data_IF_944366398213
#
_entry.id   IF_944366398213
#
_cell.length_a   1.000
_cell.length_b   1.000
_cell.length_c   1.000
_cell.angle_alpha   90.00
_cell.angle_beta   90.00
_cell.angle_gamma   90.00
#
_symmetry.space_group_name_H-M   'P 1'
#
loop_
_entity.id
_entity.type
_entity.pdbx_description
1 polymer ?
#
# COMPACT_ATOMS: atom_id res chain seq x y z
N UNK A 1 -69.53 35.15 7.73
CA UNK A 1 -68.70 33.99 7.72
C UNK A 1 -68.23 33.90 6.70
N UNK A 2 -67.02 34.42 6.61
CA UNK A 2 -66.36 34.25 4.82
C UNK A 2 -65.27 33.01 5.00
N UNK A 3 -65.63 32.43 4.06
CA UNK A 3 -65.25 30.74 3.85
C UNK A 3 -63.72 31.60 2.88
N UNK A 4 -62.62 31.34 3.67
CA UNK A 4 -61.37 31.55 3.24
C UNK A 4 -61.51 30.13 2.56
N UNK A 5 -61.33 30.39 0.80
CA UNK A 5 -61.36 30.02 -0.48
C UNK A 5 -59.55 29.57 -0.47
N UNK A 6 -59.13 28.11 0.51
CA UNK A 6 -57.82 28.17 0.27
C UNK A 6 -57.35 27.80 -0.88
N UNK A 7 -56.39 28.05 -1.61
CA UNK A 7 -56.27 27.74 -3.17
C UNK A 7 -55.35 26.59 -3.26
N UNK A 8 -55.47 25.37 -2.90
CA UNK A 8 -54.67 24.62 -3.46
C UNK A 8 -53.84 25.00 -4.22
N UNK A 9 -52.35 24.95 -3.72
CA UNK A 9 -50.90 25.42 -4.68
C UNK A 9 -51.10 24.24 -5.16
N UNK A 10 -50.95 24.48 -6.64
CA UNK A 10 -50.54 23.44 -7.84
C UNK A 10 -49.07 23.40 -7.66
N UNK A 11 -48.50 21.53 -7.69
CA UNK A 11 -46.80 21.45 -7.94
C UNK A 11 -46.05 22.16 -9.24
N UNK A 12 -46.89 22.10 -10.44
CA UNK A 12 -46.75 23.19 -11.48
C UNK A 12 -46.05 24.54 -10.97
N UNK A 13 -46.90 24.90 -9.84
CA UNK A 13 -46.08 26.45 -9.62
C UNK A 13 -44.51 26.03 -8.92
N UNK A 14 -44.17 24.96 -8.85
CA UNK A 14 -43.03 25.07 -7.85
C UNK A 14 -42.19 24.04 -8.90
N UNK A 15 -41.09 24.66 -9.72
CA UNK A 15 -40.59 23.65 -10.79
C UNK A 15 -39.44 23.45 -10.28
N UNK A 16 -38.89 23.54 -9.54
CA UNK A 16 -37.74 23.85 -8.75
C UNK A 16 -37.83 22.38 -7.84
N UNK A 17 -38.83 22.07 -7.16
CA UNK A 17 -39.58 21.17 -5.96
C UNK A 17 -39.88 19.89 -7.12
N UNK A 18 -40.23 20.30 -8.00
CA UNK A 18 -40.77 19.10 -8.71
C UNK A 18 -39.46 18.33 -9.14
N UNK A 19 -38.73 19.04 -9.70
CA UNK A 19 -37.21 19.06 -10.12
C UNK A 19 -36.82 17.79 -9.45
N UNK A 20 -36.26 18.48 -8.35
CA UNK A 20 -35.25 17.85 -7.04
C UNK A 20 -36.45 16.86 -6.80
N UNK A 21 -37.66 16.39 -6.58
CA UNK A 21 -38.33 15.13 -6.52
C UNK A 21 -38.12 14.51 -7.53
N UNK A 22 -38.60 14.88 -8.58
CA UNK A 22 -38.01 13.65 -10.02
C UNK A 22 -36.95 13.13 -9.97
N UNK A 23 -35.66 14.24 -9.42
CA UNK A 23 -34.44 13.57 -9.26
C UNK A 23 -34.31 12.76 -8.12
N UNK A 24 -34.66 12.52 -6.80
CA UNK A 24 -34.46 11.98 -5.83
C UNK A 24 -35.03 10.74 -5.97
N UNK A 25 -36.20 10.77 -6.58
CA UNK A 25 -37.12 9.82 -7.33
C UNK A 25 -36.56 8.56 -8.12
N UNK A 26 -35.90 9.24 -9.24
CA UNK A 26 -34.91 8.40 -10.04
C UNK A 26 -33.92 7.80 -9.74
N UNK A 27 -32.98 8.93 -8.92
CA UNK A 27 -31.86 7.87 -7.78
C UNK A 27 -32.17 6.76 -7.03
N UNK A 28 -33.46 6.39 -6.34
CA UNK A 28 -34.07 6.02 -5.20
C UNK A 28 -34.44 4.34 -6.24
N UNK A 29 -34.96 4.96 -7.16
CA UNK A 29 -35.82 3.87 -8.17
C UNK A 29 -34.07 2.88 -8.43
N UNK A 30 -33.03 3.47 -9.12
CA UNK A 30 -31.94 3.03 -9.43
C UNK A 30 -31.39 2.47 -8.67
N UNK A 31 -30.87 3.14 -7.41
CA UNK A 31 -30.64 2.26 -6.31
C UNK A 31 -31.28 0.71 -5.53
N UNK A 32 -32.78 1.07 -5.85
CA UNK A 32 -33.41 -0.31 -6.08
C UNK A 32 -33.12 -1.76 -6.83
N UNK A 33 -32.77 -0.80 -8.24
CA UNK A 33 -32.58 -1.86 -9.17
C UNK A 33 -31.32 -2.03 -9.49
N UNK A 34 -30.57 -1.77 -8.68
CA UNK A 34 -28.77 -1.67 -8.89
C UNK A 34 -28.53 -2.95 -8.28
N UNK A 35 -27.17 -3.99 -8.84
CA UNK A 35 -27.47 -5.10 -7.72
C UNK A 35 -25.96 -4.48 -7.10
N UNK A 36 -26.31 -5.10 -5.58
CA UNK A 36 -25.19 -5.01 -4.82
C UNK A 36 -23.63 -5.12 -5.29
N UNK A 37 -22.71 -4.83 -5.22
CA UNK A 37 -21.14 -5.14 -5.91
C UNK A 37 -20.47 -4.99 -3.90
N UNK A 38 -19.79 -6.34 -4.68
CA UNK A 38 -18.76 -7.28 -3.18
C UNK A 38 -17.77 -6.31 -3.31
N UNK A 39 -17.30 -5.33 -3.93
CA UNK A 39 -16.12 -4.95 -3.83
C UNK A 39 -15.76 -3.60 -5.04
N UNK A 40 -15.03 -2.57 -4.44
CA UNK A 40 -14.83 -1.33 -5.15
C UNK A 40 -13.50 -1.68 -5.45
N UNK A 41 -13.12 -1.48 -7.23
CA UNK A 41 -11.79 -1.54 -7.79
C UNK A 41 -11.31 -0.19 -7.51
N UNK A 42 -12.11 1.12 -7.51
CA UNK A 42 -11.68 2.47 -7.80
C UNK A 42 -10.56 2.48 -6.13
N UNK A 43 -11.81 1.92 -5.14
CA UNK A 43 -11.11 2.22 -3.69
C UNK A 43 -9.71 1.33 -2.60
N UNK A 44 -10.28 -0.05 -3.84
CA UNK A 44 -9.12 -0.81 -3.69
C UNK A 44 -10.02 -1.64 -2.15
N UNK A 45 -11.42 -1.68 -1.94
CA UNK A 45 -11.82 -1.87 -0.85
C UNK A 45 -13.07 -2.97 -1.00
N UNK A 46 -13.29 -4.28 0.16
CA UNK A 46 -14.49 -4.89 -0.31
C UNK A 46 -15.83 -3.88 0.64
N UNK A 47 -16.95 -3.60 -0.28
CA UNK A 47 -17.72 -2.97 0.01
C UNK A 47 -18.90 -3.53 1.07
N UNK A 48 -19.77 -3.15 2.62
CA UNK A 48 -20.71 -3.45 3.26
C UNK A 48 -21.58 -4.14 2.16
N UNK A 49 -21.78 -5.24 2.46
CA UNK A 49 -23.33 -6.16 2.06
C UNK A 49 -24.36 -5.72 3.30
N UNK A 50 -25.31 -6.35 3.08
CA UNK A 50 -27.03 -6.02 3.24
C UNK A 50 -27.05 -7.12 4.83
N UNK A 51 -26.73 -6.49 5.61
CA UNK A 51 -26.25 -6.63 7.13
C UNK A 51 -27.82 -7.39 7.70
N UNK A 52 -27.64 -8.12 8.19
CA UNK A 52 -28.60 -9.66 8.99
C UNK A 52 -29.13 -9.09 10.45
N UNK A 53 -30.22 -8.91 11.19
CA UNK A 53 -30.78 -8.85 12.14
C UNK A 53 -30.54 -10.37 12.94
N UNK A 54 -29.38 -10.22 13.45
CA UNK A 54 -29.05 -11.44 14.37
C UNK A 54 -29.41 -11.73 16.26
N UNK A 55 -29.98 -10.78 16.71
CA UNK A 55 -30.67 -10.93 17.95
C UNK A 55 -31.58 -9.59 17.74
N UNK A 56 -33.00 -9.61 18.56
CA UNK A 56 -33.73 -8.66 18.43
C UNK A 56 -33.53 -8.28 20.06
N UNK A 57 -31.78 -7.60 20.25
CA UNK A 57 -31.52 -7.04 21.81
C UNK A 57 -31.07 -5.64 21.05
N UNK A 58 -30.74 -4.82 22.43
CA UNK A 58 -30.73 -3.62 21.85
C UNK A 58 -29.29 -3.26 21.61
N UNK A 59 -28.55 -4.24 21.61
CA UNK A 59 -27.06 -4.19 20.71
C UNK A 59 -27.02 -4.97 19.74
N UNK A 60 -27.86 -5.96 19.48
CA UNK A 60 -28.12 -6.72 17.91
C UNK A 60 -29.10 -5.51 16.89
N UNK A 61 -29.90 -4.61 17.41
CA UNK A 61 -30.41 -3.30 16.83
C UNK A 61 -29.87 -2.32 16.36
N UNK A 62 -28.82 -1.98 17.42
CA UNK A 62 -27.67 -0.84 17.38
C UNK A 62 -26.60 -1.68 15.98
N UNK A 63 -25.98 -2.75 16.38
CA UNK A 63 -25.36 -3.17 15.18
C UNK A 63 -25.87 -3.13 13.83
N UNK A 64 -27.40 -3.86 13.91
CA UNK A 64 -28.23 -3.78 12.41
C UNK A 64 -27.62 -2.29 11.67
N UNK A 65 -28.16 -1.49 12.38
CA UNK A 65 -28.60 -0.31 11.89
C UNK A 65 -27.35 0.51 11.81
N UNK A 66 -26.10 0.13 12.41
CA UNK A 66 -25.07 0.88 11.99
C UNK A 66 -24.29 -0.25 10.71
N UNK A 67 -24.25 -1.20 10.77
CA UNK A 67 -23.96 -2.11 9.57
C UNK A 67 -25.17 -1.59 8.34
N UNK A 68 -25.77 -1.62 8.40
CA UNK A 68 -27.14 -0.89 7.68
C UNK A 68 -26.69 0.49 6.75
N UNK A 69 -26.38 1.46 7.63
CA UNK A 69 -25.98 2.72 7.68
C UNK A 69 -24.61 2.48 6.42
N UNK A 70 -23.44 1.73 7.11
CA UNK A 70 -22.70 1.58 6.28
C UNK A 70 -22.96 0.92 5.14
N UNK A 71 -23.82 -0.09 4.85
CA UNK A 71 -24.15 -0.57 3.47
C UNK A 71 -25.24 0.34 2.66
N UNK A 72 -25.67 0.78 3.30
CA UNK A 72 -26.30 2.02 2.17
C UNK A 72 -24.97 2.89 1.46
N UNK A 73 -24.22 3.75 2.68
CA UNK A 73 -22.94 4.47 1.62
C UNK A 73 -22.66 3.64 1.09
N UNK A 74 -21.78 2.46 0.73
CA UNK A 74 -21.26 1.57 0.01
C UNK A 74 -21.61 1.61 -0.96
N UNK A 75 -23.08 1.13 -1.00
CA UNK A 75 -24.13 1.01 -1.80
C UNK A 75 -24.86 1.69 -3.42
N UNK A 76 -24.83 2.86 -2.65
CA UNK A 76 -25.50 3.72 -3.61
C UNK A 76 -25.33 4.29 -5.08
N UNK A 77 -26.49 4.07 -5.92
CA UNK A 77 -26.12 4.14 -7.07
C UNK A 77 -25.31 5.20 -7.28
N UNK A 78 -23.86 4.76 -8.33
CA UNK A 78 -23.09 5.71 -8.84
C UNK A 78 -22.32 6.46 -8.05
N UNK A 79 -21.54 5.35 -7.01
CA UNK A 79 -20.91 5.59 -5.90
C UNK A 79 -19.35 6.36 -6.18
N UNK A 80 -19.12 5.59 -7.28
CA UNK A 80 -17.64 6.29 -7.65
C UNK A 80 -17.65 7.20 -8.44
N UNK A 81 -18.56 7.26 -9.02
CA UNK A 81 -19.19 8.84 -9.98
C UNK A 81 -19.16 9.80 -8.76
N UNK A 82 -20.39 9.55 -7.59
CA UNK A 82 -20.29 10.72 -6.84
C UNK A 82 -18.82 11.47 -6.14
N UNK A 83 -17.76 10.42 -5.77
CA UNK A 83 -16.62 10.95 -4.77
C UNK A 83 -15.97 11.04 -6.11
N UNK A 84 -15.81 10.70 -7.57
CA UNK A 84 -14.82 11.12 -8.43
C UNK A 84 -15.66 12.75 -8.67
N UNK A 85 -16.63 13.06 -8.71
CA UNK A 85 -17.64 14.04 -8.66
C UNK A 85 -17.17 15.31 -7.63
N UNK A 86 -17.04 14.82 -6.41
CA UNK A 86 -16.36 15.58 -5.16
C UNK A 86 -15.21 15.73 -5.41
N UNK A 87 -14.56 14.87 -5.65
CA UNK A 87 -13.20 15.07 -5.97
C UNK A 87 -12.40 15.93 -6.95
N UNK A 88 -13.46 16.07 -8.24
CA UNK A 88 -13.44 17.44 -8.94
C UNK A 88 -14.18 18.36 -8.45
N UNK A 89 -14.94 18.66 -7.41
CA UNK A 89 -15.76 19.99 -7.27
C UNK A 89 -14.28 20.49 -6.26
N UNK A 90 -13.85 19.79 -5.24
CA UNK A 90 -13.41 20.36 -4.07
C UNK A 90 -12.03 20.57 -4.86
N UNK A 91 -11.35 20.08 -5.92
CA UNK A 91 -9.98 20.18 -6.43
C UNK A 91 -10.01 21.24 -7.49
N UNK A 92 -10.97 21.03 -8.70
CA UNK A 92 -10.98 21.60 -9.86
C UNK A 92 -11.64 23.29 -9.23
N UNK A 93 -12.53 23.21 -8.62
CA UNK A 93 -13.77 24.55 -8.57
C UNK A 93 -12.90 25.30 -6.98
N UNK A 94 -12.83 24.36 -6.19
CA UNK A 94 -12.82 25.09 -4.80
C UNK A 94 -10.97 25.23 -4.58
N UNK A 95 -10.41 24.80 -6.01
CA UNK A 95 -8.46 24.98 -5.58
C UNK A 95 -8.17 23.86 -4.49
N UNK A 96 -8.38 23.45 -3.75
CA UNK A 96 -7.90 22.81 -2.65
C UNK A 96 -6.77 22.17 -3.19
N UNK A 97 -5.40 22.06 -2.16
CA UNK A 97 -4.23 21.91 -2.33
C UNK A 97 -4.17 20.00 -1.40
N UNK A 98 -5.50 19.42 -0.79
CA UNK A 98 -5.33 18.37 0.13
C UNK A 98 -7.05 18.14 -0.60
N UNK A 99 -6.91 16.56 -0.55
CA UNK A 99 -8.67 15.87 -0.93
C UNK A 99 -8.07 14.35 0.20
N UNK A 100 -9.40 13.79 0.42
CA UNK A 100 -8.95 12.60 0.85
C UNK A 100 -7.90 12.19 1.94
N UNK A 101 -7.15 13.25 2.72
CA UNK A 101 -6.02 12.92 3.32
C UNK A 101 -4.72 12.68 2.62
N UNK A 102 -4.79 13.36 1.45
CA UNK A 102 -3.74 13.03 0.24
C UNK A 102 -3.71 14.91 -0.58
N UNK A 103 -2.41 15.18 -0.10
CA UNK A 103 -2.05 16.73 -0.14
C UNK A 103 -1.33 16.67 -2.17
N UNK A 104 -1.99 17.48 -2.54
CA UNK A 104 -1.43 17.74 -4.15
C UNK A 104 -0.34 18.52 -4.07
N UNK A 105 0.72 17.64 -4.47
CA UNK A 105 2.12 18.64 -4.88
C UNK A 105 2.10 19.09 -6.58
N UNK A 106 3.56 19.52 -6.39
CA UNK A 106 3.55 19.75 -7.33
C UNK A 106 4.22 18.56 -8.63
N UNK A 107 4.33 18.75 -9.83
CA UNK A 107 4.61 17.54 -11.00
C UNK A 107 3.98 16.99 -10.75
N UNK A 108 2.21 17.02 -10.48
CA UNK A 108 1.17 15.98 -10.10
C UNK A 108 1.29 15.06 -8.97
N UNK A 109 2.47 15.23 -8.19
CA UNK A 109 2.89 14.15 -7.38
C UNK A 109 1.97 14.20 -6.02
N UNK A 110 1.68 13.05 -5.13
CA UNK A 110 0.63 13.11 -4.78
C UNK A 110 1.27 12.80 -2.78
N UNK A 111 1.07 13.30 -1.92
CA UNK A 111 1.54 13.18 -0.70
C UNK A 111 0.68 12.43 0.24
N UNK A 112 0.61 11.55 1.40
CA UNK A 112 -0.21 11.29 2.46
C UNK A 112 0.12 12.08 3.29
N UNK A 113 -1.17 12.93 3.81
CA UNK A 113 -0.94 13.89 4.91
C UNK A 113 -0.58 13.55 6.24
N UNK A 114 0.74 13.13 6.71
CA UNK A 114 1.12 12.80 7.89
C UNK A 114 2.04 13.70 8.27
N UNK A 115 1.58 14.32 9.68
CA UNK A 115 1.73 15.35 10.07
C UNK A 115 2.63 14.92 11.35
N UNK A 116 2.22 13.57 12.16
CA UNK A 116 2.94 13.32 13.18
C UNK A 116 3.13 12.04 13.45
N UNK A 117 3.31 11.34 14.39
CA UNK A 117 3.06 10.05 14.52
C UNK A 117 1.38 9.83 15.55
N UNK A 118 0.65 8.81 14.94
CA UNK A 118 -0.51 8.37 15.35
C UNK A 118 -0.21 8.13 16.70
N UNK A 119 -1.19 7.62 17.55
CA UNK A 119 -1.51 7.27 18.84
C UNK A 119 -1.06 5.97 18.98
N UNK A 120 -1.26 5.17 17.96
CA UNK A 120 -0.91 3.32 17.32
C UNK A 120 0.58 3.51 17.02
N UNK A 121 1.11 4.53 16.06
CA UNK A 121 3.03 4.80 15.76
C UNK A 121 3.37 4.74 16.72
N UNK A 122 3.29 5.73 18.08
CA UNK A 122 3.79 6.18 19.08
C UNK A 122 3.98 5.05 19.71
N UNK A 123 3.24 3.74 20.02
CA UNK A 123 3.45 2.21 20.49
C UNK A 123 4.05 1.90 19.67
N UNK A 124 3.62 1.82 18.36
CA UNK A 124 4.45 0.22 17.49
C UNK A 124 6.09 0.74 16.94
N UNK A 125 5.91 1.84 16.88
CA UNK A 125 7.77 2.04 16.60
C UNK A 125 8.99 1.58 17.38
N UNK A 126 8.62 2.11 19.02
CA UNK A 126 9.53 1.53 19.53
C UNK A 126 9.40 0.13 19.59
N UNK A 127 8.44 -0.72 19.58
CA UNK A 127 7.89 -2.38 19.55
C UNK A 127 8.85 -2.66 18.11
N UNK A 128 9.07 -2.17 17.13
CA UNK A 128 9.17 -2.62 15.95
C UNK A 128 10.91 -2.66 16.04
N UNK A 129 11.18 -1.28 16.34
CA UNK A 129 12.64 -1.03 17.02
C UNK A 129 13.14 -1.99 17.95
N UNK A 130 12.62 -2.74 18.80
CA UNK A 130 12.92 -3.51 19.69
C UNK A 130 12.87 -4.83 18.72
N UNK A 131 12.72 -5.54 18.27
CA UNK A 131 12.08 -6.35 17.12
C UNK A 131 13.32 -6.57 16.31
N UNK A 132 13.82 -5.25 15.54
CA UNK A 132 14.85 -5.47 14.88
C UNK A 132 16.02 -5.89 15.87
N UNK A 133 16.48 -5.18 16.73
CA UNK A 133 17.58 -4.91 17.45
C UNK A 133 17.68 -6.66 17.92
N UNK A 134 16.50 -7.09 18.77
CA UNK A 134 16.72 -8.28 18.98
C UNK A 134 16.80 -9.48 17.78
N UNK A 135 16.31 -9.41 16.59
CA UNK A 135 16.59 -9.84 15.50
C UNK A 135 18.69 -9.87 15.32
N UNK A 136 18.53 -8.55 14.89
CA UNK A 136 20.46 -8.31 14.85
C UNK A 136 20.66 -9.13 15.52
N UNK A 137 20.95 -8.80 16.78
CA UNK A 137 21.36 -9.66 18.42
C UNK A 137 21.25 -11.46 17.92
N UNK A 138 20.51 -11.51 17.57
CA UNK A 138 19.97 -13.19 17.49
C UNK A 138 20.99 -13.43 16.24
N UNK A 139 21.06 -12.90 14.88
CA UNK A 139 21.81 -13.53 13.82
C UNK A 139 22.64 -12.09 13.67
N UNK A 140 23.71 -12.26 14.33
CA UNK A 140 24.68 -11.19 13.74
C UNK A 140 25.54 -11.08 12.78
N UNK A 141 25.68 -10.31 11.86
CA UNK A 141 26.04 -9.44 10.75
C UNK A 141 25.62 -10.28 9.56
N UNK A 142 24.67 -10.94 9.83
CA UNK A 142 23.27 -11.37 8.78
C UNK A 142 22.12 -10.37 8.40
N UNK A 143 21.62 -9.91 9.40
CA UNK A 143 20.77 -9.08 9.26
C UNK A 143 20.87 -7.40 8.47
N UNK A 144 20.19 -6.74 7.71
CA UNK A 144 20.50 -5.51 6.64
C UNK A 144 18.55 -5.42 6.78
N UNK A 145 18.59 -3.96 7.34
CA UNK A 145 17.67 -3.30 7.63
C UNK A 145 17.55 -2.13 6.70
N UNK A 146 16.77 -1.81 5.57
CA UNK A 146 16.46 -0.78 4.56
C UNK A 146 14.96 -0.31 4.83
N UNK A 147 14.74 0.86 5.83
CA UNK A 147 13.61 1.84 5.72
C UNK A 147 13.95 2.76 4.68
N UNK A 148 12.85 2.50 3.60
CA UNK A 148 12.69 3.40 2.93
C UNK A 148 11.78 4.62 3.34
N UNK A 149 12.37 5.78 2.64
CA UNK A 149 11.74 7.22 3.29
C UNK A 149 10.87 7.33 2.27
N UNK A 150 9.67 8.25 3.02
CA UNK A 150 8.87 8.97 1.81
C UNK A 150 8.97 9.80 0.82
N UNK A 151 8.24 9.49 0.15
CA UNK A 151 8.48 10.66 -1.40
C UNK A 151 8.88 12.12 -1.07
N UNK A 152 8.15 12.26 -0.14
CA UNK A 152 8.56 13.87 0.26
C UNK A 152 9.91 14.34 1.46
N UNK A 153 10.60 12.90 1.18
CA UNK A 153 11.67 13.56 2.09
C UNK A 153 12.62 13.18 0.90
N UNK A 154 12.36 12.88 -0.41
CA UNK A 154 12.97 12.84 -1.38
C UNK A 154 12.97 13.97 -2.35
N UNK A 155 11.60 13.87 -2.14
CA UNK A 155 11.02 15.60 -3.35
C UNK A 155 10.47 16.99 -2.61
N UNK A 156 11.07 17.00 -1.54
CA UNK A 156 10.56 18.58 -0.73
C UNK A 156 9.98 19.59 -1.27
N UNK A 157 10.72 19.77 -2.72
CA UNK A 157 10.29 20.94 -3.57
C UNK A 157 8.82 20.82 -4.23
N UNK A 158 8.46 19.14 -4.31
CA UNK A 158 7.02 19.14 -4.54
C UNK A 158 5.83 19.32 -3.88
N UNK A 159 6.42 19.14 -2.28
CA UNK A 159 5.40 19.37 -1.66
C UNK A 159 4.57 20.49 -1.24
N UNK A 160 2.66 20.85 -1.32
CA UNK A 160 2.42 22.07 -1.22
C UNK A 160 3.52 23.09 0.22
N UNK A 161 3.83 24.20 -0.15
CA UNK A 161 4.29 25.02 0.44
C UNK A 161 3.84 24.97 2.17
N UNK A 162 4.30 25.48 3.18
CA UNK A 162 4.01 25.38 4.27
C UNK A 162 3.36 24.08 4.85
N UNK A 163 3.08 23.08 3.93
CA UNK A 163 2.37 21.76 4.80
C UNK A 163 3.56 21.09 5.85
N UNK A 164 3.24 20.85 6.94
CA UNK A 164 3.85 20.80 8.18
C UNK A 164 4.12 19.22 8.30
N UNK A 165 4.83 18.14 7.26
CA UNK A 165 4.63 16.62 6.99
C UNK A 165 5.88 16.55 8.39
N UNK A 166 5.64 14.97 8.61
CA UNK A 166 6.18 14.79 9.87
C UNK A 166 7.36 14.64 9.28
N UNK A 167 8.54 15.29 9.65
CA UNK A 167 10.39 14.72 9.49
C UNK A 167 10.89 13.76 9.97
N UNK A 168 10.71 12.83 8.43
CA UNK A 168 11.05 11.32 9.29
C UNK A 168 12.53 11.09 9.55
N UNK A 169 13.49 11.98 9.11
CA UNK A 169 15.29 11.79 8.83
C UNK A 169 15.58 11.68 10.47
N UNK A 170 15.12 12.26 11.69
CA UNK A 170 15.61 11.87 12.57
C UNK A 170 15.29 10.58 13.33
N UNK A 171 13.94 9.76 12.91
CA UNK A 171 13.71 8.65 13.36
C UNK A 171 14.60 7.56 12.33
N UNK A 172 14.69 7.63 10.76
CA UNK A 172 15.60 6.57 10.60
C UNK A 172 16.93 7.15 11.09
N UNK A 173 17.05 8.18 11.42
CA UNK A 173 18.94 8.19 12.28
C UNK A 173 19.32 7.84 13.54
N UNK A 174 17.66 7.56 14.17
CA UNK A 174 18.14 6.59 15.66
C UNK A 174 17.72 5.29 15.09
N UNK A 175 16.88 4.63 14.28
CA UNK A 175 17.05 3.34 13.94
C UNK A 175 18.19 2.99 13.03
N UNK A 176 18.91 3.39 12.49
CA UNK A 176 20.51 3.35 11.91
C UNK A 176 21.32 2.88 13.30
N UNK A 177 21.00 3.89 14.11
CA UNK A 177 22.10 3.54 15.29
C UNK A 177 21.95 2.86 15.91
N UNK A 178 20.43 2.52 16.41
CA UNK A 178 20.17 0.92 16.99
C UNK A 178 19.77 0.19 16.58
N UNK A 179 19.93 -0.32 15.19
CA UNK A 179 20.68 -1.23 14.28
C UNK A 179 21.71 -1.62 14.36
N UNK A 180 22.82 -0.68 13.79
CA UNK A 180 24.13 -0.66 14.33
C UNK A 180 24.52 -1.24 15.62
N UNK A 181 24.17 -0.58 16.97
CA UNK A 181 24.29 -0.82 18.00
C UNK A 181 24.38 -2.55 18.23
N UNK A 182 23.46 -3.19 17.81
CA UNK A 182 22.62 -4.55 17.91
C UNK A 182 23.50 -5.18 16.78
N UNK A 183 24.40 -4.91 16.06
CA UNK A 183 25.70 -5.86 15.53
C UNK A 183 24.71 -5.89 14.10
N UNK A 184 23.38 -5.61 13.61
CA UNK A 184 23.26 -5.29 12.05
C UNK A 184 23.53 -4.26 11.38
N UNK A 185 23.21 -4.63 9.91
CA UNK A 185 23.09 -3.47 9.17
C UNK A 185 22.26 -2.46 8.41
N UNK A 186 22.54 -1.58 8.30
CA UNK A 186 21.55 0.24 8.47
C UNK A 186 21.49 0.10 6.80
N UNK A 187 20.99 0.14 5.82
CA UNK A 187 21.53 -0.17 4.46
C UNK A 187 20.75 1.45 3.98
N UNK A 188 20.84 2.44 3.89
CA UNK A 188 20.47 4.16 4.58
C UNK A 188 20.54 3.98 2.84
N UNK A 189 19.41 3.97 2.23
CA UNK A 189 18.87 4.64 0.89
C UNK A 189 18.77 6.40 0.63
N UNK A 190 19.16 7.42 1.50
CA UNK A 190 18.39 8.05 1.30
C UNK A 190 18.63 9.05 0.81
N UNK A 191 20.50 9.01 0.11
CA UNK A 191 21.33 9.53 -0.69
C UNK A 191 21.56 9.08 -2.06
N UNK A 192 21.36 7.48 -2.44
CA UNK A 192 21.09 7.27 -3.41
C UNK A 192 20.21 7.85 -4.27
N UNK A 193 18.90 7.76 -3.42
CA UNK A 193 16.77 8.03 -3.97
C UNK A 193 18.06 9.86 -4.07
N UNK A 194 18.32 10.75 -3.50
CA UNK A 194 18.54 12.02 -4.09
C UNK A 194 18.83 12.12 -4.88
N UNK A 195 20.12 11.55 -5.19
CA UNK A 195 21.34 11.71 -6.40
C UNK A 195 20.65 11.50 -7.60
N UNK A 196 19.71 10.95 -7.74
CA UNK A 196 18.77 10.50 -8.54
C UNK A 196 17.24 11.00 -8.69
N UNK A 197 17.38 11.73 -7.65
CA UNK A 197 15.82 12.24 -8.02
C UNK A 197 15.07 13.15 -9.37
N UNK A 198 16.08 13.51 -10.08
CA UNK A 198 15.43 14.11 -11.50
C UNK A 198 15.07 12.75 -12.51
N UNK A 199 15.00 12.16 -12.02
CA UNK A 199 14.24 10.95 -12.39
C UNK A 199 12.84 9.82 -11.94
N UNK A 200 12.19 8.72 -12.42
CA UNK A 200 10.98 8.93 -11.87
C UNK A 200 11.15 7.88 -10.87
N UNK A 201 11.43 8.06 -9.67
CA UNK A 201 11.82 7.32 -8.55
C UNK A 201 10.67 6.48 -7.65
N UNK A 202 9.58 7.49 -7.65
CA UNK A 202 8.08 7.29 -6.98
C UNK A 202 7.33 7.49 -7.94
N UNK A 203 5.81 6.85 -7.77
CA UNK A 203 4.86 6.80 -8.29
C UNK A 203 4.02 8.30 -7.89
N UNK A 204 3.41 9.02 -9.21
CA UNK A 204 3.03 10.33 -8.67
C UNK A 204 1.75 9.76 -8.08
N UNK A 205 0.48 8.67 -8.30
CA UNK A 205 -0.62 8.85 -7.78
C UNK A 205 -0.52 7.28 -6.75
N UNK A 206 0.85 6.57 -6.30
CA UNK A 206 0.50 6.07 -5.65
C UNK A 206 1.92 5.96 -4.58
N UNK A 207 1.58 5.28 -3.24
CA UNK A 207 2.71 5.18 -2.27
C UNK A 207 3.74 4.83 -2.19
N UNK A 208 3.84 3.81 -3.30
CA UNK A 208 5.27 3.14 -3.65
C UNK A 208 5.98 3.84 -4.41
N UNK A 209 7.37 3.35 -4.35
CA UNK A 209 8.56 3.78 -4.94
C UNK A 209 8.25 2.86 -6.64
N UNK A 210 9.03 3.31 -7.37
CA UNK A 210 9.06 2.47 -9.05
C UNK A 210 10.10 1.48 -8.89
N UNK A 211 10.27 0.71 -9.79
CA UNK A 211 11.00 -0.31 -10.12
C UNK A 211 12.71 0.75 -10.37
N UNK A 212 12.80 1.53 -10.51
CA UNK A 212 13.46 2.09 -10.98
C UNK A 212 14.44 2.80 -9.51
N UNK A 213 13.46 3.52 -8.92
CA UNK A 213 13.66 4.01 -7.39
C UNK A 213 14.23 2.50 -6.15
N UNK A 214 13.04 1.03 -6.47
CA UNK A 214 13.98 0.31 -6.02
C UNK A 214 14.78 -0.28 -6.82
N UNK A 215 15.46 -0.37 -7.86
CA UNK A 215 16.73 -0.63 -8.63
C UNK A 215 17.99 0.17 -7.59
N UNK A 216 17.85 1.34 -7.40
CA UNK A 216 18.77 2.58 -6.88
C UNK A 216 18.97 1.74 -5.06
N UNK A 217 17.84 1.57 -4.45
CA UNK A 217 18.09 0.83 -3.02
C UNK A 217 18.58 0.08 -3.56
N UNK A 218 18.51 -1.08 -4.36
CA UNK A 218 18.57 -2.89 -4.45
C UNK A 218 20.30 -2.58 -4.83
N UNK A 219 21.03 -1.78 -5.33
CA UNK A 219 22.43 -1.41 -5.53
C UNK A 219 23.20 -1.27 -4.39
N UNK A 220 22.55 -0.05 -3.88
CA UNK A 220 23.12 0.12 -2.69
C UNK A 220 23.20 -0.41 -1.38
N UNK A 221 22.16 -1.65 -1.47
CA UNK A 221 22.01 -3.16 -0.74
C UNK A 221 23.08 -3.80 -1.48
N UNK A 222 23.68 -4.32 -3.19
CA UNK A 222 24.37 -4.47 -3.53
C UNK A 222 26.11 -4.34 -3.20
N UNK A 223 26.10 -2.90 -2.55
CA UNK A 223 27.74 -1.75 -2.54
C UNK A 223 27.84 -2.70 -1.45
N UNK A 224 27.14 -3.10 -0.16
CA UNK A 224 27.08 -3.15 1.39
C UNK A 224 27.56 -4.32 1.10
N UNK A 225 27.05 -5.31 0.49
CA UNK A 225 27.41 -6.71 0.60
C UNK A 225 28.43 -7.20 -0.54
N UNK A 226 28.96 -6.65 -0.92
CA UNK A 226 30.36 -6.36 -1.96
C UNK A 226 29.37 -7.55 -3.06
N UNK A 227 28.15 -7.11 -3.42
CA UNK A 227 27.84 -8.25 -4.74
C UNK A 227 27.45 -6.84 -6.13
N UNK A 228 27.90 -7.75 -7.22
CA UNK A 228 27.73 -7.06 -8.37
C UNK A 228 26.23 -6.60 -8.34
N UNK A 229 25.78 -5.73 -9.12
CA UNK A 229 23.99 -5.54 -9.10
C UNK A 229 23.51 -6.06 -10.27
N UNK A 230 22.47 -6.54 -10.73
CA UNK A 230 21.94 -6.66 -11.84
C UNK A 230 22.02 -5.63 -12.80
N UNK A 231 22.38 -6.28 -13.99
CA UNK A 231 22.00 -5.35 -14.72
C UNK A 231 20.91 -5.08 -16.10
N UNK A 232 20.36 -3.83 -15.90
CA UNK A 232 18.96 -3.68 -16.38
C UNK A 232 19.26 -3.44 -17.54
N UNK A 233 20.58 -3.54 -18.06
CA UNK A 233 20.73 -2.96 -19.62
C UNK A 233 20.93 -4.55 -20.47
N UNK A 234 21.25 -5.81 -19.81
CA UNK A 234 20.68 -7.26 -20.18
C UNK A 234 19.47 -7.89 -20.61
N UNK A 235 18.57 -7.32 -20.09
CA UNK A 235 17.18 -7.59 -20.20
C UNK A 235 16.23 -6.36 -20.55
N UNK A 236 15.35 -7.30 -21.22
CA UNK A 236 14.30 -6.61 -22.01
C UNK A 236 12.84 -5.83 -20.65
N UNK A 237 12.85 -4.62 -20.39
CA UNK A 237 11.84 -3.37 -20.01
C UNK A 237 11.00 -3.40 -20.27
N UNK A 238 9.92 -3.79 -20.02
CA UNK A 238 8.29 -4.30 -20.31
C UNK A 238 7.61 -3.16 -19.64
N UNK A 239 6.65 -2.04 -19.96
CA UNK A 239 6.21 -1.03 -19.38
C UNK A 239 4.30 -1.04 -19.83
N UNK A 240 3.87 -0.66 -18.81
CA UNK A 240 2.25 -0.80 -18.57
C UNK A 240 1.75 0.84 -18.10
N UNK A 241 1.14 1.46 -18.75
CA UNK A 241 0.67 2.46 -18.43
C UNK A 241 -1.09 2.63 -17.83
N UNK A 242 -1.17 3.85 -17.49
CA UNK A 242 -2.42 3.85 -17.07
C UNK A 242 -2.47 3.20 -15.72
N UNK A 243 -1.65 3.64 -14.63
CA UNK A 243 -1.43 2.86 -13.32
C UNK A 243 -2.47 4.34 -12.50
N UNK A 244 -2.97 3.85 -11.95
CA UNK A 244 -3.45 4.51 -10.70
C UNK A 244 -3.88 4.23 -9.26
N UNK A 245 -2.54 5.03 -7.93
CA UNK A 245 -2.82 4.44 -6.97
C UNK A 245 -3.14 4.75 -5.83
N UNK A 246 -2.89 4.48 -4.59
CA UNK A 246 -3.79 4.52 -3.65
C UNK A 246 -4.19 5.94 -3.68
N UNK A 247 -3.45 6.36 -3.67
CA UNK A 247 -3.13 8.11 -2.89
C UNK A 247 -4.58 8.96 -4.46
N UNK A 248 -5.12 8.57 -5.69
CA UNK A 248 -5.79 8.54 -6.59
C UNK A 248 -6.50 8.25 -5.89
N UNK A 249 -6.65 6.72 -5.60
CA UNK A 249 -8.13 6.52 -4.81
C UNK A 249 -8.83 7.31 -3.70
N UNK A 250 -7.87 8.13 -2.76
CA UNK A 250 -8.72 8.88 -1.90
C UNK A 250 -8.73 10.52 -2.33
N UNK A 251 -7.66 10.89 -3.07
CA UNK A 251 -7.63 12.66 -3.48
C UNK A 251 -9.09 12.90 -4.31
N UNK A 252 -8.91 11.69 -5.75
CA UNK A 252 -9.66 11.98 -6.58
C UNK A 252 -9.76 13.55 -7.62
N UNK A 253 -8.65 13.75 -8.00
CA UNK A 253 -8.08 15.19 -8.19
C UNK A 253 -8.21 15.25 -9.75
N UNK A 254 -9.27 15.84 -10.42
CA UNK A 254 -9.19 15.62 -11.98
C UNK A 254 -8.17 16.18 -13.14
N UNK A 255 -7.32 16.09 -12.04
CA UNK A 255 -5.44 16.45 -12.80
C UNK A 255 -4.94 15.61 -12.93
N UNK A 256 -4.88 14.36 -12.09
CA UNK A 256 -4.22 13.44 -11.72
C UNK A 256 -3.54 13.08 -13.59
N UNK A 257 -2.32 12.83 -13.76
CA UNK A 257 -1.60 11.94 -14.62
C UNK A 257 -1.22 10.57 -13.72
N UNK A 258 -1.58 9.48 -14.57
CA UNK A 258 -1.15 8.18 -14.56
C UNK A 258 0.12 7.84 -14.74
N UNK A 259 0.64 7.07 -13.84
CA UNK A 259 1.57 6.42 -13.75
C UNK A 259 1.60 5.34 -14.93
N UNK A 260 3.37 5.37 -15.05
CA UNK A 260 3.71 3.96 -15.87
C UNK A 260 4.48 2.56 -15.01
N UNK A 261 3.91 1.42 -14.79
CA UNK A 261 4.49 0.48 -14.43
C UNK A 261 5.56 -0.23 -15.28
N UNK A 262 7.06 -0.06 -14.71
CA UNK A 262 8.19 -0.77 -15.67
C UNK A 262 9.00 -1.96 -14.46
N UNK A 263 8.58 -2.94 -15.57
CA UNK A 263 9.13 -4.19 -14.88
C UNK A 263 10.10 -4.95 -15.83
N UNK A 264 11.44 -5.71 -15.49
CA UNK A 264 11.81 -6.49 -16.34
C UNK A 264 11.55 -7.81 -17.16
N UNK A 265 11.72 -8.09 -18.14
CA UNK A 265 11.26 -9.85 -18.40
C UNK A 265 12.19 -11.23 -18.16
N UNK A 266 11.62 -11.24 -16.55
CA UNK A 266 12.59 -12.53 -15.99
C UNK A 266 11.85 -13.68 -16.05
N UNK A 267 12.74 -14.86 -15.87
CA UNK A 267 11.82 -15.82 -16.46
C UNK A 267 11.99 -17.10 -14.72
N UNK A 268 12.32 -16.57 -13.82
CA UNK A 268 12.00 -16.92 -12.76
C UNK A 268 10.84 -17.57 -12.45
N UNK A 269 10.94 -18.76 -11.20
CA UNK A 269 9.83 -19.44 -10.83
C UNK A 269 9.89 -18.69 -9.70
N UNK A 270 8.31 -18.24 -9.48
CA UNK A 270 7.69 -18.36 -7.53
C UNK A 270 7.39 -19.43 -7.00
N UNK A 271 7.25 -19.87 -5.99
CA UNK A 271 7.01 -20.91 -4.80
C UNK A 271 5.84 -19.88 -4.11
N UNK A 272 4.42 -20.12 -3.75
CA UNK A 272 3.76 -19.58 -3.08
C UNK A 272 3.48 -20.49 -2.02
N UNK A 273 2.98 -20.26 -0.57
CA UNK A 273 2.76 -21.10 0.11
C UNK A 273 1.31 -20.45 0.81
N UNK A 274 0.45 -21.20 1.22
CA UNK A 274 -0.82 -21.00 1.98
C UNK A 274 -0.39 -21.11 2.99
N UNK A 275 -0.15 -19.63 4.33
CA UNK A 275 0.56 -19.61 5.38
C UNK A 275 -0.95 -18.93 6.20
N UNK A 276 -1.60 -18.55 5.60
CA UNK A 276 -3.25 -18.02 6.82
C UNK A 276 -3.74 -19.23 7.40
N UNK A 277 -3.50 -20.65 7.18
CA UNK A 277 -4.60 -21.43 8.24
C UNK A 277 -3.60 -22.29 9.55
N UNK A 278 -4.76 -22.60 10.24
CA UNK A 278 -3.70 -23.50 11.26
C UNK A 278 -3.11 -24.46 10.50
N UNK A 279 -1.90 -24.69 11.50
CA UNK A 279 -1.34 -25.85 10.75
C UNK A 279 0.33 -25.58 10.24
N UNK A 280 1.18 -26.06 9.62
CA UNK A 280 1.99 -26.03 8.45
C UNK A 280 1.51 -25.92 7.20
N UNK A 281 2.59 -24.70 6.67
CA UNK A 281 2.54 -24.66 5.15
C UNK A 281 1.92 -25.92 4.54
N UNK A 282 0.85 -25.82 3.78
CA UNK A 282 0.68 -26.58 2.47
C UNK A 282 1.54 -26.54 1.28
N UNK A 283 1.38 -27.80 0.54
CA UNK A 283 2.17 -27.80 -0.78
C UNK A 283 2.09 -26.22 -1.04
N UNK A 284 3.05 -25.58 -1.84
CA UNK A 284 3.45 -24.77 -2.56
C UNK A 284 2.51 -24.64 -3.84
N UNK A 285 2.26 -23.64 -4.46
CA UNK A 285 1.98 -23.23 -5.80
C UNK A 285 3.02 -22.70 -6.36
N UNK A 286 3.40 -23.12 -7.67
CA UNK A 286 4.68 -22.85 -8.04
C UNK A 286 3.85 -21.65 -9.65
N UNK A 287 4.87 -20.72 -10.19
CA UNK A 287 3.99 -19.89 -11.44
C UNK A 287 5.08 -18.91 -11.52
N UNK A 288 5.18 -18.49 -12.51
CA UNK A 288 6.13 -17.38 -12.91
C UNK A 288 6.12 -16.03 -12.11
N UNK A 289 7.51 -15.19 -12.02
CA UNK A 289 7.41 -14.10 -11.52
C UNK A 289 5.83 -12.62 -11.00
N UNK A 290 5.62 -12.86 -12.08
CA UNK A 290 4.62 -11.46 -12.31
C UNK A 290 3.20 -12.21 -12.41
N UNK A 291 2.32 -11.40 -11.90
CA UNK A 291 1.04 -11.86 -12.63
C UNK A 291 0.52 -10.76 -13.51
N UNK A 292 0.69 -11.24 -14.83
CA UNK A 292 0.44 -9.71 -15.51
C UNK A 292 -0.86 -9.51 -15.84
N UNK A 293 -1.89 -10.87 -15.65
CA UNK A 293 -3.59 -10.29 -15.41
C UNK A 293 -3.70 -9.22 -14.30
N UNK A 294 -2.93 -9.01 -13.64
CA UNK A 294 -3.43 -7.51 -12.54
C UNK A 294 -2.63 -6.86 -13.20
N UNK A 295 -2.33 -6.74 -14.39
CA UNK A 295 -2.02 -5.04 -15.48
C UNK A 295 -3.18 -4.59 -16.16
N UNK A 296 -4.36 -5.65 -16.30
CA UNK A 296 -5.54 -5.74 -16.41
C UNK A 296 -6.39 -5.18 -15.31
N UNK A 297 -6.44 -4.77 -14.42
CA UNK A 297 -7.20 -4.60 -13.04
C UNK A 297 -6.52 -2.90 -12.87
N UNK A 298 -7.57 -2.94 -11.74
CA UNK A 298 -7.14 -1.18 -11.18
C UNK A 298 -5.93 -1.56 -10.35
N UNK A 299 -5.76 -2.15 -9.56
CA UNK A 299 -4.13 -2.27 -8.27
C UNK A 299 -3.08 -3.33 -9.44
N UNK A 300 -2.54 -2.49 -10.23
CA UNK A 300 -1.89 -3.22 -11.18
C UNK A 300 -0.26 -3.17 -10.57
N UNK A 301 0.04 -2.76 -9.86
CA UNK A 301 1.10 -3.27 -9.00
C UNK A 301 1.54 -4.17 -8.23
N UNK A 302 0.16 -4.99 -7.54
CA UNK A 302 -0.13 -6.40 -7.33
C UNK A 302 0.57 -7.39 -8.54
N UNK A 303 0.76 -6.98 -9.58
CA UNK A 303 1.39 -7.87 -10.58
C UNK A 303 2.86 -8.34 -10.27
N UNK A 304 3.38 -7.71 -9.05
CA UNK A 304 4.89 -8.15 -8.58
C UNK A 304 4.56 -9.52 -7.02
N UNK A 305 5.48 -10.19 -7.63
CA UNK A 305 4.95 -11.47 -6.27
C UNK A 305 3.42 -12.12 -6.42
N UNK A 306 2.96 -11.82 -7.10
CA UNK A 306 1.33 -11.95 -7.02
C UNK A 306 0.76 -11.42 -5.90
N UNK A 307 1.38 -9.88 -5.53
CA UNK A 307 0.51 -9.34 -4.54
C UNK A 307 1.04 -9.54 -2.77
N UNK A 308 1.08 -9.33 -2.02
CA UNK A 308 0.93 -9.77 -0.54
C UNK A 308 0.74 -11.14 0.22
N UNK A 309 1.90 -12.07 0.14
CA UNK A 309 1.75 -13.25 0.08
C UNK A 309 2.57 -13.73 1.56
N UNK A 310 2.37 -14.60 2.24
CA UNK A 310 2.53 -14.85 3.62
C UNK A 310 3.75 -15.54 3.26
N UNK A 311 4.20 -16.68 2.38
CA UNK A 311 5.11 -17.08 2.46
C UNK A 311 5.41 -17.15 0.78
N UNK A 312 7.03 -16.79 0.38
CA UNK A 312 7.19 -17.28 -1.22
C UNK A 312 8.30 -17.48 -0.90
N UNK A 313 8.88 -17.96 -2.31
CA UNK A 313 10.04 -18.70 -2.51
C UNK A 313 10.51 -18.05 -3.80
N UNK A 314 11.41 -16.92 -4.50
CA UNK A 314 11.68 -17.10 -5.63
C UNK A 314 13.10 -17.64 -6.03
N UNK A 315 13.11 -18.68 -6.96
CA UNK A 315 14.61 -19.08 -7.31
C UNK A 315 14.99 -18.44 -8.34
N UNK A 316 16.70 -17.88 -8.34
CA UNK A 316 17.02 -17.35 -8.78
C UNK A 316 18.63 -17.79 -9.55
N UNK A 317 19.20 -17.01 -10.43
CA UNK A 317 20.25 -17.14 -10.76
C UNK A 317 22.22 -17.12 -10.40
N UNK A 318 22.14 -16.61 -9.13
CA UNK A 318 23.11 -16.72 -8.16
C UNK A 318 23.21 -17.86 -7.29
N UNK A 319 23.76 -17.09 -6.40
CA UNK A 319 24.23 -18.08 -5.15
C UNK A 319 24.02 -17.89 -3.78
N UNK A 320 23.66 -18.92 -3.05
CA UNK A 320 23.24 -18.49 -1.55
C UNK A 320 21.52 -18.74 -1.72
N UNK A 321 21.55 -18.18 -0.45
CA UNK A 321 19.90 -17.88 0.08
C UNK A 321 19.71 -16.65 1.12
N UNK A 322 18.96 -15.84 0.58
CA UNK A 322 18.62 -14.41 1.41
C UNK A 322 16.88 -14.59 1.69
N UNK A 323 16.31 -14.51 2.92
CA UNK A 323 15.32 -13.80 3.67
C UNK A 323 14.84 -12.90 3.55
N UNK A 324 13.95 -12.27 2.51
CA UNK A 324 13.20 -11.02 3.13
C UNK A 324 11.88 -10.65 3.69
N UNK A 325 11.98 -9.94 4.74
CA UNK A 325 10.98 -9.54 5.79
C UNK A 325 10.61 -7.99 5.09
N UNK A 326 8.97 -8.25 4.88
CA UNK A 326 8.78 -7.16 3.89
C UNK A 326 7.42 -6.24 4.22
N UNK A 327 7.55 -5.43 3.80
CA UNK A 327 5.91 -4.69 3.40
C UNK A 327 5.81 -4.30 1.90
N UNK A 328 5.25 -3.88 0.88
CA UNK A 328 4.77 -3.94 0.06
C UNK A 328 5.62 -3.37 -1.09
N UNK A 329 6.58 -2.26 -0.40
CA UNK A 329 7.90 -1.53 -1.10
C UNK A 329 8.73 -2.68 -1.38
N UNK A 330 8.86 -4.18 -1.19
CA UNK A 330 9.80 -5.22 -1.73
C UNK A 330 9.36 -5.84 -3.02
N UNK A 331 7.72 -5.46 -3.18
CA UNK A 331 7.69 -6.29 -4.26
C UNK A 331 8.46 -6.30 -5.83
N UNK A 332 8.56 -5.13 -6.02
CA UNK A 332 9.30 -4.65 -7.46
C UNK A 332 10.90 -5.00 -6.79
N UNK A 333 11.29 -4.51 -5.72
CA UNK A 333 13.02 -4.81 -5.41
C UNK A 333 13.07 -6.11 -5.19
N UNK A 334 12.39 -7.18 -4.79
CA UNK A 334 12.62 -8.61 -5.07
C UNK A 334 13.42 -9.40 -6.38
N UNK A 335 12.98 -9.22 -7.34
CA UNK A 335 12.88 -9.43 -8.62
C UNK A 335 13.97 -9.37 -8.44
N UNK A 336 15.12 -8.08 -8.52
CA UNK A 336 16.70 -7.84 -8.63
C UNK A 336 17.06 -8.68 -8.13
N UNK A 337 17.24 -9.25 -6.45
CA UNK A 337 17.63 -10.15 -6.08
C UNK A 337 18.26 -11.56 -6.62
N UNK A 338 17.10 -11.69 -7.64
CA UNK A 338 17.46 -13.33 -8.51
C UNK A 338 18.67 -13.45 -9.33
N UNK A 339 19.13 -12.44 -9.45
CA UNK A 339 20.33 -11.74 -10.26
C UNK A 339 21.66 -12.17 -9.26
N UNK A 340 21.90 -12.34 -7.36
CA UNK A 340 22.72 -12.75 -6.66
C UNK A 340 22.34 -13.65 -5.99
N UNK A 341 21.26 -14.17 -5.49
CA UNK A 341 20.33 -15.09 -5.25
C UNK A 341 20.29 -16.69 -5.85
N UNK A 342 20.56 -17.78 -5.26
CA UNK A 342 19.66 -18.79 -5.54
C UNK A 342 18.71 -19.31 -5.01
N UNK A 343 18.06 -18.19 -3.87
CA UNK A 343 16.89 -18.56 -3.26
C UNK A 343 16.53 -17.18 -2.36
N UNK A 344 15.81 -16.69 -3.27
CA UNK A 344 15.11 -15.30 -2.26
C UNK A 344 13.43 -15.55 -1.91
N UNK A 345 13.54 -16.15 0.20
CA UNK A 345 12.57 -16.24 0.60
C UNK A 345 11.91 -15.12 1.11
N UNK A 346 10.75 -14.87 0.88
CA UNK A 346 10.06 -13.84 1.24
C UNK A 346 8.45 -13.71 2.27
N UNK A 347 9.00 -12.90 3.42
CA UNK A 347 8.15 -13.14 3.93
C UNK A 347 7.13 -11.71 4.46
N UNK A 348 6.21 -11.74 4.47
CA UNK A 348 5.01 -10.56 4.97
C UNK A 348 3.84 -11.34 6.76
N UNK A 349 4.60 -10.55 7.09
CA UNK A 349 3.90 -10.64 8.45
C UNK A 349 2.62 -10.48 8.85
N UNK A 350 2.06 -9.96 7.97
CA UNK A 350 0.19 -9.31 7.46
C UNK A 350 -0.38 -11.13 7.37
N UNK A 351 0.52 -11.78 7.07
CA UNK A 351 -0.26 -13.36 6.15
C UNK A 351 0.61 -14.88 6.41
N UNK A 352 1.65 -14.30 7.44
CA UNK A 352 2.29 -15.06 7.54
C UNK A 352 2.61 -15.19 9.02
N UNK A 353 2.08 -16.50 9.60
CA UNK A 353 1.94 -16.54 11.37
C UNK A 353 2.30 -17.37 11.74
N UNK A 354 3.71 -17.90 11.32
CA UNK A 354 4.29 -18.83 11.93
C UNK A 354 6.06 -18.55 12.81
N UNK A 355 6.88 -19.34 13.48
CA UNK A 355 7.88 -19.13 14.13
C UNK A 355 8.46 -18.37 12.74
N UNK A 356 9.74 -17.60 13.04
CA UNK A 356 10.58 -16.95 11.95
C UNK A 356 11.45 -17.54 11.88
N UNK A 357 11.84 -18.15 13.43
CA UNK A 357 13.32 -18.85 13.68
C UNK A 357 13.67 -19.86 13.45
N UNK A 358 12.31 -20.51 13.22
CA UNK A 358 12.64 -21.99 12.63
C UNK A 358 12.35 -21.90 11.12
N UNK A 359 11.62 -21.05 10.58
CA UNK A 359 11.96 -20.81 9.01
C UNK A 359 13.41 -20.48 8.81
N UNK A 360 14.18 -19.86 9.51
CA UNK A 360 15.61 -19.56 9.18
C UNK A 360 16.47 -20.54 9.84
N UNK A 361 16.21 -21.24 10.85
CA UNK A 361 16.72 -22.50 10.97
C UNK A 361 17.01 -23.81 9.90
N UNK A 362 15.74 -23.75 9.26
CA UNK A 362 15.30 -24.89 8.47
C UNK A 362 16.10 -24.49 7.10
N UNK A 363 16.57 -23.10 6.99
CA UNK A 363 16.71 -22.52 5.38
C UNK A 363 18.36 -22.52 5.16
N UNK A 364 18.53 -22.01 6.21
CA UNK A 364 20.11 -21.58 6.58
C UNK A 364 20.87 -20.71 5.40
N UNK A 365 20.08 -19.39 5.47
CA UNK A 365 20.00 -18.01 4.81
C UNK A 365 21.21 -17.35 5.52
N UNK A 366 22.04 -16.88 4.25
CA UNK A 366 23.48 -15.75 4.23
C UNK A 366 22.82 -14.80 4.44
N UNK A 367 21.88 -14.15 4.37
CA UNK A 367 21.49 -12.82 4.67
C UNK A 367 20.16 -13.02 4.87
N UNK A 368 19.70 -11.92 5.81
CA UNK A 368 18.20 -11.20 6.07
C UNK A 368 17.77 -10.10 6.06
N UNK A 369 17.36 -9.54 5.29
CA UNK A 369 16.84 -8.44 4.50
C UNK A 369 15.53 -7.69 5.23
N UNK A 370 15.12 -6.78 6.17
CA UNK A 370 14.05 -6.43 7.14
C UNK A 370 14.12 -5.10 5.56
N UNK A 371 12.70 -5.10 4.93
CA UNK A 371 12.81 -4.08 3.93
C UNK A 371 11.06 -3.28 4.38
N UNK A 372 11.15 -2.25 4.76
CA UNK A 372 9.99 -1.76 4.68
C UNK A 372 9.87 0.28 4.16
N UNK A 373 8.86 0.32 3.99
CA UNK A 373 8.61 1.63 4.05
C UNK A 373 9.03 2.03 5.61
N UNK A 374 9.29 3.46 5.97
CA UNK A 374 9.11 4.26 6.98
C UNK A 374 7.64 3.81 7.73
N UNK A 375 7.09 4.44 6.54
CA UNK A 375 5.39 5.00 6.58
C UNK A 375 4.65 3.80 7.75
N UNK A 376 4.89 2.15 6.77
CA UNK A 376 4.22 1.47 7.36
C UNK A 376 5.17 0.75 8.44
N UNK A 377 6.29 0.95 8.93
CA UNK A 377 7.21 0.70 9.84
C UNK A 377 6.45 1.08 11.14
N UNK A 378 6.54 2.40 11.12
CA UNK A 378 6.11 3.20 12.11
C UNK A 378 5.23 2.55 12.67
N UNK A 379 3.81 2.00 12.18
CA UNK A 379 2.66 1.76 12.36
C UNK A 379 2.57 0.34 12.09
N UNK A 380 3.50 -0.56 11.87
CA UNK A 380 3.17 -2.17 11.79
C UNK A 380 2.54 -2.53 13.03
N UNK A 381 1.74 -3.70 13.12
CA UNK A 381 1.11 -4.47 14.33
C UNK A 381 1.55 -5.82 14.20
N UNK A 382 2.94 -6.29 13.07
CA UNK A 382 2.91 -7.36 12.90
C UNK A 382 4.45 -7.81 13.41
N UNK A 383 5.09 -6.58 12.75
CA UNK A 383 6.54 -6.81 12.78
C UNK A 383 7.36 -7.18 14.05
N UNK A 384 6.42 -6.82 15.03
CA UNK A 384 7.26 -7.36 16.71
C UNK A 384 7.39 -8.50 16.66
N UNK A 385 7.23 -9.57 15.78
CA UNK A 385 7.40 -11.10 15.23
C UNK A 385 8.37 -11.08 15.10
N UNK A 386 9.35 -10.98 14.28
CA UNK A 386 10.53 -11.05 13.86
C UNK A 386 11.55 -10.58 15.13
N UNK A 387 11.31 -10.00 16.71
CA UNK A 387 12.11 -9.96 17.63
C UNK A 387 11.78 -10.94 18.62
N UNK A 388 10.58 -11.86 18.40
CA UNK A 388 10.16 -13.10 19.44
C UNK A 388 11.05 -14.21 19.04
N UNK A 389 11.48 -14.61 20.07
CA UNK A 389 11.85 -16.14 20.04
C UNK A 389 10.97 -17.47 19.80
N UNK A 390 11.36 -18.04 18.73
CA UNK A 390 10.19 -18.93 18.67
C UNK A 390 10.79 -20.66 19.35
#
# INVERSE_FOLDING_TARGET
MEKHNKKRASLRQYPVLLAFGLFFLGLFVLDLVTPDRAYSELENTTLAQRPKLTAPTADGLNNYFTGYTKYVKDQVFGRDEWISLQGFVETALFQKTENGGILLGKEHQMFPRTYSLLSSETRSLPKNTAALESLCQRYPGKVNVMLVPAASVIYPENVPAGAPLLHEEPYLDQLSSAVQAAGGRFVDVRDPLRSHKDEYLYYRTDHHWTSLGAYYAYSQLCEALGLTPFDPAAHTALTRDGFYGTHYSKARTWNAVPDTITYYELQNALTIWNVTGPGQPTEGTTTGLYDTDKLNVYDKYAMFLHGNNGLSRVEGDGSGKILVIKDSYANCFVPYLTANYAAVDVVDFRNYNYGLDQLIADNDYDQILVLYSFDSFKGDPYLYRAGVAG
#
